data_IF_495011867565
#
_entry.id   IF_495011867565
#
_cell.length_a   1.000
_cell.length_b   1.000
_cell.length_c   1.000
_cell.angle_alpha   90.00
_cell.angle_beta   90.00
_cell.angle_gamma   90.00
#
_symmetry.space_group_name_H-M   'P 1'
#
loop_
_entity.id
_entity.type
_entity.pdbx_description
1 polymer ?
#
# COMPACT_ATOMS: atom_id res chain seq x y z
N UNK A 1 11.95 12.77 12.16
CA UNK A 1 13.21 11.71 12.44
C UNK A 1 13.02 11.45 10.44
N UNK A 2 14.06 12.13 9.78
CA UNK A 2 13.53 12.14 8.09
C UNK A 2 14.66 10.27 7.80
N UNK A 3 13.83 9.55 7.17
CA UNK A 3 14.62 8.60 6.27
C UNK A 3 15.44 8.92 5.53
N UNK A 4 16.53 8.36 5.41
CA UNK A 4 17.34 8.22 4.31
C UNK A 4 16.81 7.81 2.95
N UNK A 5 17.30 8.51 2.16
CA UNK A 5 17.09 7.57 0.51
C UNK A 5 17.42 6.05 0.42
N UNK A 6 18.45 5.72 1.50
CA UNK A 6 18.57 4.43 1.33
C UNK A 6 17.24 3.34 1.74
N UNK A 7 17.20 3.53 3.62
CA UNK A 7 16.10 3.14 3.81
C UNK A 7 14.93 3.24 3.51
N UNK A 8 14.49 3.75 2.52
CA UNK A 8 13.38 4.07 1.35
C UNK A 8 13.26 3.17 0.73
N UNK A 9 14.46 3.14 -0.23
CA UNK A 9 14.62 2.22 -1.30
C UNK A 9 14.42 0.48 -0.55
N UNK A 10 15.11 0.23 0.68
CA UNK A 10 14.89 -0.83 1.24
C UNK A 10 13.20 -1.31 1.75
N UNK A 11 12.29 -0.14 2.15
CA UNK A 11 10.97 -0.65 2.42
C UNK A 11 10.43 -0.95 1.31
N UNK A 12 10.65 -0.18 0.37
CA UNK A 12 9.81 -0.51 -1.23
C UNK A 12 10.92 -1.58 -1.48
N UNK A 13 11.69 -2.33 -1.63
CA UNK A 13 11.86 -3.32 -1.67
C UNK A 13 11.54 -4.57 -1.45
N UNK A 14 11.17 -4.46 0.10
CA UNK A 14 10.64 -5.57 1.05
C UNK A 14 9.44 -5.94 0.25
N UNK A 15 8.63 -7.06 0.04
CA UNK A 15 7.60 -7.22 -0.75
C UNK A 15 6.71 -7.44 0.43
N UNK A 16 5.48 -6.12 0.70
CA UNK A 16 4.75 -5.99 1.58
C UNK A 16 3.77 -7.32 1.71
N UNK A 17 3.63 -7.85 2.87
CA UNK A 17 3.01 -8.35 3.75
C UNK A 17 1.58 -8.89 3.44
N UNK A 18 1.24 -9.33 2.39
CA UNK A 18 -0.50 -9.15 2.18
C UNK A 18 -1.16 -10.24 2.67
N UNK A 19 -1.95 -9.25 3.81
CA UNK A 19 -3.16 -9.66 4.78
C UNK A 19 -4.26 -10.37 3.72
N UNK A 20 -4.95 -11.75 4.38
CA UNK A 20 -5.68 -12.32 3.39
C UNK A 20 -7.37 -11.49 4.09
N UNK A 21 -7.71 -10.63 3.32
CA UNK A 21 -9.41 -10.47 3.88
C UNK A 21 -10.48 -11.88 4.49
N UNK A 22 -11.20 -11.28 4.98
CA UNK A 22 -12.29 -12.16 5.73
C UNK A 22 -13.58 -11.75 4.48
N UNK A 23 -14.66 -12.97 4.61
CA UNK A 23 -15.51 -12.96 3.70
C UNK A 23 -16.79 -11.62 4.20
N UNK A 24 -17.07 -11.13 3.46
CA UNK A 24 -17.87 -10.07 3.56
C UNK A 24 -17.34 -8.51 4.32
N UNK A 25 -15.67 -8.31 4.45
CA UNK A 25 -15.04 -7.63 5.29
C UNK A 25 -15.02 -6.26 4.41
N UNK A 26 -15.33 -4.82 5.26
CA UNK A 26 -14.91 -3.91 4.06
C UNK A 26 -13.69 -3.88 4.17
N UNK A 27 -13.23 -3.44 2.81
CA UNK A 27 -12.25 -2.94 2.62
C UNK A 27 -11.79 -1.28 2.53
N UNK A 28 -10.66 -0.56 2.93
CA UNK A 28 -10.69 0.76 2.47
C UNK A 28 -9.71 0.58 1.30
N UNK A 29 -9.98 1.93 0.16
CA UNK A 29 -9.28 2.16 -1.02
C UNK A 29 -8.44 3.70 -0.66
N UNK A 30 -7.09 3.48 -0.70
CA UNK A 30 -6.63 4.75 -0.94
C UNK A 30 -6.07 4.87 -2.30
N UNK A 31 -6.33 5.93 -2.88
CA UNK A 31 -5.85 6.40 -4.12
C UNK A 31 -4.53 7.08 -4.65
N UNK A 32 -3.56 7.37 -4.78
CA UNK A 32 -2.52 8.61 -4.86
C UNK A 32 -2.39 8.77 -6.19
N UNK A 33 -2.68 9.65 -6.09
CA UNK A 33 -2.74 10.69 -7.58
C UNK A 33 -1.63 11.56 -7.74
N UNK A 34 -0.17 11.05 -9.47
CA UNK A 34 0.40 12.05 -9.49
C UNK A 34 1.12 12.22 -11.06
N UNK A 35 1.11 13.15 -11.92
CA UNK A 35 1.36 13.04 -13.00
C UNK A 35 1.62 12.06 -13.80
N UNK A 36 2.61 11.29 -13.61
CA UNK A 36 3.40 10.05 -13.89
C UNK A 36 2.50 8.93 -13.76
N UNK A 37 1.71 9.15 -12.49
CA UNK A 37 1.72 7.45 -11.96
C UNK A 37 0.56 7.85 -11.07
N UNK A 38 -0.55 6.77 -11.74
CA UNK A 38 -1.29 6.66 -10.26
C UNK A 38 -1.29 5.47 -9.34
N UNK A 39 -1.41 5.30 -8.03
CA UNK A 39 -1.16 3.97 -7.12
C UNK A 39 -2.58 3.79 -6.54
N UNK A 40 -2.97 2.45 -6.03
CA UNK A 40 -4.10 2.48 -5.27
C UNK A 40 -3.79 1.43 -4.21
N UNK A 41 -4.05 1.43 -3.66
CA UNK A 41 -3.44 0.30 -1.92
C UNK A 41 -4.98 0.04 -1.50
N UNK A 42 -5.27 -1.13 -1.29
CA UNK A 42 -6.33 -2.00 -0.72
C UNK A 42 -5.77 -2.36 0.58
N UNK A 43 -6.89 -1.55 2.01
CA UNK A 43 -6.15 -2.18 2.97
C UNK A 43 -7.66 -2.68 3.89
N UNK A 44 -7.28 -3.48 4.87
CA UNK A 44 -7.96 -3.42 6.55
C UNK A 44 -7.90 -2.76 7.47
N UNK A 45 -8.51 -2.55 7.95
CA UNK A 45 -8.90 -2.27 9.43
C UNK A 45 -8.70 -3.12 10.40
N UNK A 46 -7.63 -3.30 11.09
CA UNK A 46 -7.79 -4.50 12.53
C UNK A 46 -7.46 -4.04 13.79
N UNK A 47 -7.63 -4.55 14.73
CA UNK A 47 -7.29 -4.39 16.17
C UNK A 47 -5.92 -4.38 16.02
N UNK A 48 -4.93 -4.28 15.45
CA UNK A 48 -3.70 -4.31 15.35
C UNK A 48 -3.22 -2.96 14.74
N UNK A 49 -3.90 -2.16 13.95
CA UNK A 49 -4.05 -1.10 13.12
C UNK A 49 -4.57 -1.64 11.42
N UNK A 50 -3.86 -0.79 9.86
CA UNK A 50 -3.94 -0.89 8.87
C UNK A 50 -3.01 -1.73 8.59
N UNK A 51 -3.93 -3.21 7.77
CA UNK A 51 -3.33 -4.31 7.12
C UNK A 51 -3.04 -4.05 5.32
N UNK A 52 -2.27 -4.02 4.94
CA UNK A 52 -2.40 -3.86 3.55
C UNK A 52 -2.86 -5.53 2.89
N UNK A 53 -3.72 -5.21 2.04
CA UNK A 53 -4.49 -6.89 1.48
C UNK A 53 -3.82 -6.57 -0.26
N UNK A 54 -4.20 -5.02 -0.84
CA UNK A 54 -3.57 -5.13 -1.56
C UNK A 54 -2.57 -3.82 -2.41
N UNK A 55 -1.65 -3.89 -3.36
CA UNK A 55 -1.18 -2.93 -3.71
C UNK A 55 -1.28 -2.46 -5.40
N UNK A 56 -1.34 -1.98 -6.01
CA UNK A 56 -0.80 -1.69 -7.52
C UNK A 56 -0.41 -0.28 -7.76
N UNK A 57 0.38 -0.39 -9.13
CA UNK A 57 0.93 0.82 -9.58
C UNK A 57 1.04 1.40 -10.86
N UNK A 58 0.01 2.05 -11.69
CA UNK A 58 0.52 2.30 -12.95
C UNK A 58 1.20 3.56 -13.36
N UNK A 59 1.90 3.50 -14.15
CA UNK A 59 2.51 4.79 -14.88
C UNK A 59 1.44 5.63 -15.81
N UNK A 60 1.55 6.79 -16.26
CA UNK A 60 0.41 7.33 -17.13
C UNK A 60 2.11 7.79 -17.83
N UNK A 61 1.53 6.80 -19.45
CA UNK A 61 2.61 7.39 -20.30
C UNK A 61 1.77 8.37 -21.39
#
# INVERSE_FOLDING_TARGET
MRASPSTLKKALSEPPVLSRPNDEEVLYLYLAVAPEAISATLIRETTEGQKLVYFTSKALQ
#
